data_IF_552559056528
#
_entry.id   IF_552559056528
#
_cell.length_a   1.000
_cell.length_b   1.000
_cell.length_c   1.000
_cell.angle_alpha   90.00
_cell.angle_beta   90.00
_cell.angle_gamma   90.00
#
_symmetry.space_group_name_H-M   'P 1'
#
loop_
_entity.id
_entity.type
_entity.pdbx_description
1 polymer ?
#
# COMPACT_ATOMS: atom_id res chain seq x y z
N UNK A 1 23.23 0.59 -82.71
CA UNK A 1 22.50 1.34 -82.02
C UNK A 1 21.34 0.82 -81.10
N UNK A 2 21.41 0.31 -79.48
CA UNK A 2 21.11 -0.97 -78.71
C UNK A 2 20.70 0.12 -77.20
N UNK A 3 19.53 0.53 -77.44
CA UNK A 3 18.51 0.82 -76.34
C UNK A 3 18.43 0.34 -75.11
N UNK A 4 19.18 0.54 -74.55
CA UNK A 4 19.29 -0.31 -72.59
C UNK A 4 17.90 0.14 -71.90
N UNK A 5 17.42 -0.73 -71.17
CA UNK A 5 16.17 -0.38 -70.42
C UNK A 5 16.38 -0.15 -69.44
N UNK A 6 16.36 1.00 -68.70
CA UNK A 6 16.59 0.73 -66.77
C UNK A 6 14.86 0.66 -66.38
N UNK A 7 14.47 -0.60 -65.51
CA UNK A 7 13.60 -1.14 -64.65
C UNK A 7 13.80 0.18 -63.24
N UNK A 8 13.19 0.77 -62.49
CA UNK A 8 13.40 1.20 -61.65
C UNK A 8 12.41 0.56 -61.02
N UNK A 9 12.65 -0.33 -60.06
CA UNK A 9 12.33 -1.08 -58.84
C UNK A 9 11.87 0.02 -57.49
N UNK A 10 10.54 0.25 -57.16
CA UNK A 10 9.71 0.71 -56.59
C UNK A 10 9.77 0.42 -55.31
N UNK A 11 10.46 0.47 -53.92
CA UNK A 11 10.51 -0.17 -53.00
C UNK A 11 9.86 0.48 -52.06
N UNK A 12 8.49 -0.57 -51.60
CA UNK A 12 7.39 0.29 -50.83
C UNK A 12 8.10 -0.36 -49.04
N UNK A 13 8.29 1.16 -48.87
CA UNK A 13 8.18 1.02 -47.44
C UNK A 13 7.24 1.32 -46.30
N UNK A 14 6.64 0.18 -46.22
CA UNK A 14 5.57 -0.56 -45.14
C UNK A 14 5.96 0.23 -43.46
N UNK A 15 5.74 1.63 -43.29
CA UNK A 15 6.14 1.76 -41.97
C UNK A 15 5.16 1.61 -41.01
N UNK A 16 5.39 0.64 -39.90
CA UNK A 16 4.74 0.14 -39.23
C UNK A 16 4.03 1.45 -38.23
N UNK A 17 3.18 1.83 -38.03
CA UNK A 17 3.21 2.75 -37.04
C UNK A 17 2.60 2.16 -36.02
N UNK A 18 3.98 1.81 -34.73
CA UNK A 18 3.70 1.17 -33.24
C UNK A 18 3.05 2.14 -33.28
N UNK A 19 1.43 2.47 -32.69
CA UNK A 19 0.34 3.29 -31.84
C UNK A 19 0.65 2.63 -30.34
N UNK A 20 1.83 3.41 -30.00
CA UNK A 20 2.05 3.28 -28.21
C UNK A 20 0.64 3.70 -27.71
N UNK A 21 0.35 2.82 -27.06
CA UNK A 21 -1.00 2.94 -26.07
C UNK A 21 -0.72 4.00 -25.06
N UNK A 22 -1.05 5.04 -25.05
CA UNK A 22 -0.37 6.45 -24.22
C UNK A 22 -1.67 5.44 -23.08
N UNK A 23 -1.32 4.93 -21.59
CA UNK A 23 -2.19 4.43 -20.73
C UNK A 23 -2.02 6.27 -20.11
N UNK A 24 -3.31 6.72 -20.44
CA UNK A 24 -3.74 7.99 -19.82
C UNK A 24 -3.90 7.83 -17.90
N UNK A 25 -2.96 8.92 -17.56
CA UNK A 25 -2.89 8.66 -16.44
C UNK A 25 -4.07 9.07 -15.53
N UNK A 26 -4.21 8.24 -15.00
CA UNK A 26 -5.33 8.17 -14.20
C UNK A 26 -5.51 9.77 -13.25
N UNK A 27 -6.60 10.38 -13.01
CA UNK A 27 -6.84 11.59 -11.97
C UNK A 27 -7.21 11.29 -10.90
N UNK A 28 -6.25 11.85 -9.62
CA UNK A 28 -7.22 11.66 -8.62
C UNK A 28 -8.40 12.25 -8.11
N UNK A 29 -9.24 11.85 -7.24
CA UNK A 29 -10.41 12.90 -6.64
C UNK A 29 -10.06 14.17 -6.19
N UNK A 30 -10.70 15.60 -6.62
CA UNK A 30 -10.26 16.47 -5.55
C UNK A 30 -10.08 16.61 -4.17
N UNK A 31 -9.34 17.56 -3.60
CA UNK A 31 -8.91 17.36 -2.09
C UNK A 31 -9.89 18.16 -1.44
N UNK A 32 -10.37 18.33 -0.71
CA UNK A 32 -11.27 18.95 0.61
C UNK A 32 -11.06 20.02 0.97
N UNK A 33 -9.83 19.75 1.39
CA UNK A 33 -8.88 19.99 2.67
C UNK A 33 -7.26 19.65 2.55
N UNK A 34 -6.11 20.57 3.08
CA UNK A 34 -5.06 20.77 2.69
C UNK A 34 -4.42 19.42 3.73
N UNK A 35 -5.41 18.99 4.74
CA UNK A 35 -4.59 17.59 5.56
C UNK A 35 -5.34 15.75 4.85
N UNK A 36 -6.07 16.47 3.70
CA UNK A 36 -6.52 15.08 3.15
C UNK A 36 -5.49 14.19 2.12
N UNK A 37 -5.56 13.40 1.57
CA UNK A 37 -4.75 12.30 0.78
C UNK A 37 -5.36 11.89 -0.68
N UNK A 38 -5.60 11.96 -1.65
CA UNK A 38 -5.98 12.07 -3.04
C UNK A 38 -5.05 10.81 -3.97
N UNK A 39 -5.97 9.69 -4.08
CA UNK A 39 -4.96 8.93 -5.21
C UNK A 39 -5.51 8.11 -5.97
N UNK A 40 -4.42 8.27 -7.29
CA UNK A 40 -5.54 7.23 -8.13
C UNK A 40 -4.64 6.10 -8.89
N UNK A 41 -4.72 5.15 -9.55
CA UNK A 41 -3.45 4.31 -9.95
C UNK A 41 -4.29 3.24 -11.32
N UNK A 42 -3.97 2.84 -12.12
CA UNK A 42 -4.26 2.21 -13.26
C UNK A 42 -4.16 0.55 -12.22
N UNK A 43 -4.53 -0.17 -12.49
CA UNK A 43 -4.99 -1.35 -11.87
C UNK A 43 -3.96 -2.67 -13.06
N UNK A 44 -3.08 -3.07 -13.01
CA UNK A 44 -2.06 -3.72 -13.94
C UNK A 44 -3.00 -4.90 -14.18
N UNK A 45 -3.50 -5.44 -12.74
CA UNK A 45 -4.29 -6.78 -13.26
C UNK A 45 -5.56 -6.73 -14.25
N UNK A 46 -6.34 -5.55 -14.39
CA UNK A 46 -7.41 -4.93 -14.89
C UNK A 46 -7.27 -3.95 -15.73
N UNK A 47 -6.20 -3.86 -16.57
CA UNK A 47 -6.04 -2.52 -17.50
C UNK A 47 -6.79 -1.30 -18.06
N UNK A 48 -8.10 -1.46 -18.24
CA UNK A 48 -9.60 -1.11 -18.18
C UNK A 48 -9.57 -0.35 -16.94
N UNK A 49 -9.06 -0.62 -15.69
CA UNK A 49 -10.05 -0.42 -14.63
C UNK A 49 -8.71 0.15 -13.68
N UNK A 50 -9.07 1.84 -13.58
CA UNK A 50 -8.09 2.33 -12.43
C UNK A 50 -8.37 2.39 -10.90
N UNK A 51 -8.08 2.56 -10.24
CA UNK A 51 -8.31 2.45 -8.25
C UNK A 51 -8.05 4.35 -7.96
N UNK A 52 -9.35 4.39 -7.14
CA UNK A 52 -8.96 5.95 -6.71
C UNK A 52 -9.10 6.06 -4.96
N UNK A 53 -8.58 6.44 -4.28
CA UNK A 53 -8.71 6.70 -3.72
C UNK A 53 -8.62 7.88 -2.68
N UNK A 54 -9.50 8.71 -2.16
CA UNK A 54 -9.67 9.79 -1.02
C UNK A 54 -9.58 9.32 0.41
N UNK A 55 -8.75 10.12 0.84
CA UNK A 55 -8.85 10.14 2.67
C UNK A 55 -9.30 11.57 2.85
N UNK A 56 -9.89 11.95 3.79
CA UNK A 56 -10.80 12.99 4.25
C UNK A 56 -10.31 13.40 5.61
N UNK A 57 -10.08 14.09 6.01
CA UNK A 57 -9.31 14.61 7.60
C UNK A 57 -10.73 15.16 8.41
N UNK A 58 -10.84 14.37 9.12
CA UNK A 58 -12.18 15.10 10.60
C UNK A 58 -11.62 15.24 11.33
N UNK A 59 -11.38 16.50 12.00
CA UNK A 59 -10.87 17.25 13.01
C UNK A 59 -11.42 16.55 14.49
N UNK A 60 -10.65 16.40 15.73
CA UNK A 60 -11.51 16.27 16.97
C UNK A 60 -11.64 17.56 17.19
N UNK A 61 -12.94 17.75 17.51
CA UNK A 61 -13.51 19.30 18.56
C UNK A 61 -13.22 19.59 19.35
N UNK A 62 -12.64 18.81 20.45
CA UNK A 62 -11.91 18.88 22.02
C UNK A 62 -10.45 19.22 21.87
N UNK A 63 -9.87 18.03 21.33
CA UNK A 63 -8.57 17.84 21.42
C UNK A 63 -7.42 18.41 19.73
N UNK A 64 -7.97 18.73 18.84
CA UNK A 64 -7.42 19.65 17.73
C UNK A 64 -7.66 20.86 17.94
N UNK A 65 -6.42 21.44 18.31
CA UNK A 65 -5.70 22.55 17.95
C UNK A 65 -5.23 23.29 17.02
N UNK A 66 -4.64 22.40 16.40
CA UNK A 66 -3.26 22.47 15.69
C UNK A 66 -3.68 22.15 13.82
N UNK A 67 -5.15 21.28 13.60
CA UNK A 67 -5.28 20.49 12.36
C UNK A 67 -4.27 19.23 12.31
N UNK A 68 -4.13 18.54 13.37
CA UNK A 68 -2.86 17.51 13.42
C UNK A 68 -3.61 16.22 14.28
N UNK A 69 -4.25 16.25 15.33
CA UNK A 69 -5.41 15.54 16.35
C UNK A 69 -7.08 15.06 15.82
N UNK A 70 -7.25 14.06 14.91
CA UNK A 70 -8.71 13.54 14.22
C UNK A 70 -8.15 11.90 14.08
N UNK A 71 -9.43 11.99 12.84
CA UNK A 71 -9.50 11.12 12.13
C UNK A 71 -9.71 11.08 10.92
N UNK A 72 -9.10 10.26 9.97
CA UNK A 72 -9.45 9.91 8.69
C UNK A 72 -10.60 9.10 7.78
N UNK A 73 -11.68 9.46 7.20
CA UNK A 73 -12.47 8.92 6.57
C UNK A 73 -11.75 8.47 4.90
N UNK A 74 -12.04 7.46 4.81
CA UNK A 74 -11.60 6.70 4.04
C UNK A 74 -12.42 6.41 2.58
N UNK A 75 -12.53 6.58 1.28
CA UNK A 75 -13.07 6.69 0.44
C UNK A 75 -12.96 6.21 -0.82
N UNK A 76 -12.90 4.62 -1.37
CA UNK A 76 -12.18 3.76 -2.15
C UNK A 76 -13.00 4.00 -3.84
N UNK A 77 -13.09 3.80 -5.03
CA UNK A 77 -13.80 3.59 -6.04
C UNK A 77 -12.48 2.94 -7.11
N UNK A 78 -13.59 2.23 -7.49
CA UNK A 78 -13.15 1.80 -9.32
C UNK A 78 -14.10 1.99 -10.23
N UNK A 79 -13.41 2.10 -11.24
CA UNK A 79 -14.13 3.26 -12.36
C UNK A 79 -13.32 2.88 -13.26
N UNK A 80 -13.95 2.92 -14.79
CA UNK A 80 -13.11 2.55 -16.07
C UNK A 80 -12.68 3.09 -16.58
N UNK A 81 -11.25 3.16 -16.85
CA UNK A 81 -10.45 4.42 -17.04
C UNK A 81 -11.28 5.40 -18.04
N UNK A 82 -10.76 6.50 -17.35
CA UNK A 82 -11.16 8.04 -18.48
C UNK A 82 -12.63 8.11 -17.82
N UNK A 83 -13.32 7.20 -17.24
CA UNK A 83 -14.68 7.23 -16.86
C UNK A 83 -14.86 7.62 -14.93
N UNK A 84 -15.79 9.13 -14.99
CA UNK A 84 -15.67 9.39 -13.06
C UNK A 84 -17.44 8.68 -13.18
N UNK A 85 -17.42 7.73 -13.34
CA UNK A 85 -18.67 6.87 -12.65
C UNK A 85 -18.12 5.81 -12.21
N UNK A 86 -18.29 5.59 -10.92
CA UNK A 86 -17.87 4.62 -10.45
C UNK A 86 -18.14 3.09 -10.66
N UNK A 87 -17.35 2.03 -10.96
CA UNK A 87 -17.85 0.71 -10.62
C UNK A 87 -18.57 -0.08 -9.89
N UNK A 88 -17.61 0.46 -8.49
CA UNK A 88 -17.37 -0.69 -7.18
C UNK A 88 -17.05 0.74 -6.34
N UNK A 89 -17.60 0.68 -5.03
CA UNK A 89 -17.24 1.67 -4.08
C UNK A 89 -16.98 1.24 -2.75
N UNK A 90 -16.01 1.45 -2.15
CA UNK A 90 -15.86 1.14 -0.48
C UNK A 90 -15.72 2.64 0.46
N UNK A 91 -16.61 2.76 1.44
CA UNK A 91 -16.63 4.00 2.60
C UNK A 91 -16.48 3.48 4.17
N UNK A 92 -15.58 3.89 4.48
CA UNK A 92 -15.16 3.98 6.11
C UNK A 92 -15.11 5.14 6.95
N UNK A 93 -15.80 5.18 8.11
CA UNK A 93 -15.46 6.09 8.44
C UNK A 93 -14.27 6.00 9.59
N UNK A 94 -13.29 7.32 9.81
CA UNK A 94 -12.58 7.13 11.00
C UNK A 94 -12.10 5.63 10.70
N UNK A 95 -11.73 5.54 9.18
CA UNK A 95 -10.69 4.28 8.94
C UNK A 95 -9.39 4.48 9.88
N UNK A 96 -8.53 5.56 9.62
CA UNK A 96 -7.65 5.98 10.36
C UNK A 96 -7.54 7.25 11.44
N UNK A 97 -7.01 6.69 12.67
CA UNK A 97 -6.80 7.78 14.10
C UNK A 97 -5.17 8.60 13.62
N UNK A 98 -5.20 10.19 13.99
CA UNK A 98 -3.74 10.77 13.86
C UNK A 98 -3.73 11.44 15.06
N UNK A 99 -3.12 11.28 15.86
CA UNK A 99 -2.69 11.84 16.96
C UNK A 99 -1.54 12.17 17.30
N UNK A 100 -0.85 11.98 18.64
CA UNK A 100 1.00 11.73 18.71
C UNK A 100 1.47 10.62 17.76
N UNK A 101 0.66 9.96 17.23
CA UNK A 101 0.73 8.93 15.95
C UNK A 101 0.28 9.03 14.57
N UNK A 102 0.57 10.64 13.81
CA UNK A 102 0.14 10.90 12.66
C UNK A 102 0.12 10.16 11.46
N UNK A 103 -0.56 10.10 10.51
CA UNK A 103 -0.74 9.62 9.50
C UNK A 103 -0.07 10.07 8.68
N UNK A 104 0.94 9.86 8.30
CA UNK A 104 1.59 10.53 7.40
C UNK A 104 1.62 10.01 5.50
N UNK A 105 1.25 9.25 5.06
CA UNK A 105 1.33 9.39 3.51
C UNK A 105 0.00 7.74 3.21
N UNK A 106 -0.94 7.73 2.31
CA UNK A 106 -1.11 7.08 1.61
C UNK A 106 -0.60 6.23 0.52
N UNK A 107 -0.59 4.51 0.38
CA UNK A 107 -0.70 4.51 -1.44
C UNK A 107 -1.59 3.21 -1.54
N UNK A 108 -1.63 3.50 -3.22
CA UNK A 108 -2.14 2.26 -3.25
C UNK A 108 -1.41 1.02 -3.82
N UNK A 109 -1.52 0.23 -3.68
CA UNK A 109 -0.78 -1.18 -3.60
C UNK A 109 -1.55 -1.92 -4.84
N UNK A 110 -0.94 -2.43 -5.88
CA UNK A 110 -1.57 -3.18 -7.15
C UNK A 110 -0.61 -4.30 -7.34
N UNK A 111 -0.26 -4.87 -6.31
CA UNK A 111 0.65 -6.33 -6.03
C UNK A 111 0.03 -7.23 -6.61
N UNK A 112 0.92 -8.64 -6.74
CA UNK A 112 -0.07 -9.34 -7.44
C UNK A 112 -1.14 -10.16 -6.59
N UNK A 113 -1.67 -9.88 -5.84
CA UNK A 113 -2.37 -10.62 -4.36
C UNK A 113 -3.88 -10.87 -5.20
N UNK A 114 -3.62 -12.65 -5.75
CA UNK A 114 -4.17 -13.20 -6.72
C UNK A 114 -5.22 -14.54 -5.65
N UNK A 115 -6.27 -13.69 -5.50
CA UNK A 115 -6.70 -14.95 -4.23
C UNK A 115 -7.43 -15.99 -4.80
N UNK A 116 -8.08 -15.62 -5.70
CA UNK A 116 -8.50 -16.58 -6.86
C UNK A 116 -7.93 -16.74 -8.69
N UNK A 117 -7.92 -17.82 -9.47
CA UNK A 117 -7.74 -17.90 -10.88
C UNK A 117 -8.38 -16.51 -11.64
N UNK A 118 -9.11 -16.09 -11.00
CA UNK A 118 -9.82 -15.19 -11.53
C UNK A 118 -10.13 -13.55 -10.71
N UNK A 119 -10.02 -13.60 -9.70
CA UNK A 119 -9.82 -12.79 -8.35
C UNK A 119 -8.66 -12.11 -8.09
N UNK A 120 -8.57 -10.34 -8.55
CA UNK A 120 -7.46 -9.93 -7.86
C UNK A 120 -7.76 -8.82 -6.78
N UNK A 121 -7.01 -8.72 -5.37
CA UNK A 121 -6.91 -7.90 -4.74
C UNK A 121 -5.87 -6.80 -4.88
N UNK A 122 -6.66 -5.34 -4.50
CA UNK A 122 -5.57 -4.28 -4.64
C UNK A 122 -5.41 -3.59 -2.74
N UNK A 123 -4.39 -3.20 -2.49
CA UNK A 123 -3.72 -2.68 -1.60
C UNK A 123 -4.46 -0.98 -1.30
N UNK A 124 -4.50 -1.02 0.04
CA UNK A 124 -4.19 0.79 0.63
C UNK A 124 -2.98 0.32 1.82
N UNK A 125 -1.74 1.23 1.51
CA UNK A 125 -1.07 1.15 2.49
C UNK A 125 -1.12 2.58 3.22
N UNK A 126 -1.51 2.70 4.34
CA UNK A 126 -1.51 3.42 5.74
C UNK A 126 0.09 3.65 6.25
N UNK A 127 0.66 4.88 6.39
CA UNK A 127 2.05 5.13 6.88
C UNK A 127 1.51 6.22 7.91
N UNK A 128 2.44 5.38 9.06
CA UNK A 128 2.37 6.20 10.60
C UNK A 128 3.40 6.40 11.39
N UNK A 129 3.29 7.62 11.62
CA UNK A 129 5.05 8.49 12.54
C UNK A 129 4.97 8.67 13.94
N UNK A 130 5.11 8.36 14.69
CA UNK A 130 5.40 9.18 16.19
C UNK A 130 5.71 10.14 15.94
N UNK A 131 5.83 10.80 16.96
CA UNK A 131 6.68 12.28 17.24
C UNK A 131 8.01 12.27 17.77
N UNK A 132 7.50 11.53 18.31
CA UNK A 132 8.39 11.37 19.97
C UNK A 132 9.91 10.92 19.23
N UNK A 133 11.30 11.31 19.19
CA UNK A 133 12.64 10.86 19.02
C UNK A 133 13.18 10.29 20.58
N UNK A 134 12.92 10.19 21.46
CA UNK A 134 12.96 9.10 22.58
C UNK A 134 12.43 7.65 22.57
N UNK A 135 10.84 7.45 21.68
CA UNK A 135 10.22 6.45 21.75
C UNK A 135 9.46 6.76 20.40
N UNK A 136 10.65 6.34 19.50
CA UNK A 136 10.28 6.30 18.07
C UNK A 136 9.44 4.93 17.48
N UNK A 137 8.16 5.28 16.80
CA UNK A 137 7.26 4.48 16.23
C UNK A 137 7.14 4.76 14.80
N UNK A 138 7.03 3.70 13.98
CA UNK A 138 6.91 4.22 12.01
C UNK A 138 6.28 2.79 11.85
N UNK A 139 5.04 2.85 11.39
CA UNK A 139 4.04 1.81 10.74
C UNK A 139 3.97 2.05 9.63
N UNK A 140 3.88 1.12 8.76
CA UNK A 140 3.16 0.50 7.41
C UNK A 140 2.32 -0.38 7.71
N UNK A 141 1.15 -0.11 7.85
CA UNK A 141 -0.41 -1.11 7.74
C UNK A 141 -1.08 -1.06 6.07
N UNK A 142 -1.12 -2.39 5.88
CA UNK A 142 -1.88 -2.70 4.48
C UNK A 142 -3.48 -3.56 4.48
N UNK A 143 -4.25 -2.93 3.81
CA UNK A 143 -5.42 -3.87 4.00
C UNK A 143 -5.66 -3.62 2.64
N UNK A 144 -6.08 -5.27 2.15
CA UNK A 144 -6.99 -5.56 0.98
C UNK A 144 -8.02 -5.66 0.34
N UNK A 145 -8.45 -4.98 -0.68
CA UNK A 145 -9.60 -5.05 -1.01
C UNK A 145 -9.99 -6.13 -2.13
N UNK A 146 -11.19 -6.34 -2.33
CA UNK A 146 -11.78 -6.84 -3.40
C UNK A 146 -12.94 -6.53 -4.19
N UNK A 147 -13.00 -6.29 -5.29
CA UNK A 147 -14.35 -5.83 -6.34
C UNK A 147 -15.34 -7.23 -6.14
N UNK A 148 -16.46 -6.88 -5.24
CA UNK A 148 -17.83 -7.53 -5.68
C UNK A 148 -18.79 -6.76 -6.47
N UNK A 149 -19.13 -7.53 -7.84
CA UNK A 149 -20.16 -6.18 -7.87
C UNK A 149 -20.02 -4.84 -8.07
N UNK A 150 -21.23 -4.45 -7.01
CA UNK A 150 -20.94 -3.07 -7.12
C UNK A 150 -20.53 -2.53 -6.06
N UNK A 151 -19.94 -3.29 -4.98
CA UNK A 151 -19.27 -2.99 -3.74
C UNK A 151 -17.49 -2.85 -4.05
N UNK A 152 -17.07 -2.30 -2.98
CA UNK A 152 -15.73 -3.09 -2.77
C UNK A 152 -15.76 -4.01 -1.18
N UNK A 153 -14.89 -4.31 -1.07
CA UNK A 153 -15.20 -5.46 0.16
C UNK A 153 -13.64 -5.89 0.77
N UNK A 154 -13.47 -5.21 2.18
CA UNK A 154 -12.00 -5.53 2.81
C UNK A 154 -11.94 -7.23 3.19
N UNK A 155 -10.82 -7.76 2.79
CA UNK A 155 -10.45 -8.95 3.06
C UNK A 155 -9.31 -9.01 3.78
N UNK A 156 -8.98 -7.93 3.84
CA UNK A 156 -7.26 -7.93 4.77
C UNK A 156 -7.64 -6.75 5.62
N UNK A 157 -7.99 -6.55 6.89
CA UNK A 157 -7.65 -4.79 7.66
C UNK A 157 -6.48 -4.67 8.27
N UNK A 158 -5.64 -3.78 8.24
CA UNK A 158 -4.53 -3.42 8.54
C UNK A 158 -3.44 -4.45 9.07
N UNK A 159 -2.95 -5.25 8.11
CA UNK A 159 -1.88 -5.87 8.88
C UNK A 159 -0.51 -5.21 8.51
N UNK A 160 -0.09 -4.68 9.72
CA UNK A 160 1.39 -4.36 9.86
C UNK A 160 2.66 -4.82 8.95
N UNK A 161 2.66 -4.49 7.66
CA UNK A 161 3.98 -4.49 7.28
C UNK A 161 5.39 -4.25 6.99
N UNK A 162 5.45 -3.21 7.92
CA UNK A 162 6.61 -2.62 8.29
C UNK A 162 6.16 -1.78 9.20
N UNK A 163 7.27 -2.38 10.78
CA UNK A 163 7.32 -1.43 11.93
C UNK A 163 8.62 -1.22 12.17
N UNK A 164 8.84 0.15 12.98
CA UNK A 164 9.77 0.59 13.75
C UNK A 164 9.60 1.07 14.66
N UNK A 165 10.31 0.51 15.80
CA UNK A 165 10.20 1.06 17.10
C UNK A 165 11.28 1.20 17.89
N UNK A 166 11.64 1.25 19.43
CA UNK A 166 12.26 1.59 20.12
C UNK A 166 12.19 2.55 21.72
N UNK A 167 13.13 2.55 22.59
CA UNK A 167 13.54 3.42 23.22
C UNK A 167 15.12 3.64 22.99
N UNK A 168 14.80 5.16 23.41
CA UNK A 168 16.39 6.00 23.57
C UNK A 168 16.36 6.92 24.58
N UNK A 169 17.78 7.02 25.26
CA UNK A 169 17.47 8.30 25.79
C UNK A 169 18.11 9.45 25.21
N UNK A 170 18.31 9.51 24.03
CA UNK A 170 18.14 10.80 23.35
C UNK A 170 19.77 10.68 23.20
N UNK A 171 20.98 9.83 23.44
CA UNK A 171 22.57 9.87 23.14
C UNK A 171 22.95 8.72 22.34
N UNK A 172 23.22 8.05 23.33
CA UNK A 172 23.65 6.23 23.11
C UNK A 172 23.07 5.47 23.49
N UNK A 173 22.69 5.45 25.22
CA UNK A 173 21.73 3.89 25.02
C UNK A 173 20.17 3.98 24.66
N UNK A 174 19.93 2.46 24.57
CA UNK A 174 18.78 2.68 23.91
C UNK A 174 18.81 1.07 23.10
N UNK A 175 17.17 0.71 22.65
CA UNK A 175 17.06 -0.31 21.95
C UNK A 175 16.04 0.30 20.94
N UNK A 176 16.19 -0.25 19.83
CA UNK A 176 15.50 -0.31 18.79
C UNK A 176 15.38 -1.90 17.78
N UNK A 177 13.90 -1.76 17.35
CA UNK A 177 13.72 -2.73 16.38
C UNK A 177 13.11 -2.43 15.08
N UNK A 178 13.20 -2.99 13.52
CA UNK A 178 12.97 -2.75 12.62
C UNK A 178 12.05 -4.52 12.19
N UNK A 179 11.01 -4.34 11.84
CA UNK A 179 10.38 -5.81 11.27
C UNK A 179 9.92 -5.00 9.65
N UNK A 180 10.32 -6.20 8.70
CA UNK A 180 9.32 -5.81 7.48
C UNK A 180 9.12 -6.89 6.90
N UNK A 181 7.70 -7.21 6.74
CA UNK A 181 6.84 -8.33 6.19
C UNK A 181 6.78 -7.84 4.92
N UNK A 182 6.61 -9.29 4.17
CA UNK A 182 6.85 -9.50 2.49
C UNK A 182 5.56 -10.71 2.44
N UNK A 183 4.64 -10.28 1.33
CA UNK A 183 3.38 -11.38 1.17
C UNK A 183 3.63 -11.90 -0.03
N UNK A 184 3.25 -13.33 0.11
CA UNK A 184 3.31 -14.13 -0.98
C UNK A 184 1.84 -15.01 -1.19
N UNK A 185 1.40 -14.90 -1.99
CA UNK A 185 0.31 -16.02 -2.80
C UNK A 185 0.75 -17.55 -2.03
N UNK A 186 0.11 -18.00 -1.20
CA UNK A 186 0.16 -19.69 -0.92
C UNK A 186 -0.10 -20.26 -2.05
N UNK A 187 0.26 -21.65 -2.16
CA UNK A 187 -0.18 -22.79 -2.66
C UNK A 187 -1.50 -23.49 -2.32
N UNK A 188 -1.88 -23.35 -0.86
CA UNK A 188 -2.71 -23.90 -0.20
C UNK A 188 -4.50 -22.84 -0.80
N UNK A 189 -5.62 -22.70 0.05
CA UNK A 189 -6.48 -21.81 -0.03
C UNK A 189 -7.40 -22.67 0.98
N UNK A 190 -8.04 -21.55 1.79
CA UNK A 190 -9.24 -21.18 2.65
C UNK A 190 -10.22 -20.96 1.89
N UNK A 191 -11.21 -21.64 2.53
CA UNK A 191 -12.83 -20.73 1.92
C UNK A 191 -12.77 -20.46 0.69
N UNK A 192 -12.12 -21.05 -0.25
CA UNK A 192 -12.12 -20.32 -2.01
C UNK A 192 -11.03 -19.60 -2.64
N UNK A 193 -10.39 -18.81 -1.34
CA UNK A 193 -9.17 -17.83 -1.66
C UNK A 193 -8.16 -18.40 -0.84
N UNK A 194 -6.94 -18.30 -2.26
CA UNK A 194 -5.53 -18.50 -1.81
C UNK A 194 -4.93 -18.30 0.02
N UNK A 195 -4.28 -19.49 0.49
CA UNK A 195 -3.42 -18.57 2.16
C UNK A 195 -2.65 -17.83 1.64
N UNK A 196 -2.11 -16.75 2.77
CA UNK A 196 -1.30 -15.64 2.36
C UNK A 196 -0.32 -15.81 3.60
N UNK A 197 1.20 -16.29 2.53
CA UNK A 197 2.43 -16.29 3.27
C UNK A 197 3.42 -15.03 3.51
N UNK A 198 3.23 -14.62 4.91
CA UNK A 198 3.73 -13.88 5.22
C UNK A 198 5.29 -14.27 6.13
N UNK A 199 6.11 -13.58 5.23
CA UNK A 199 7.72 -13.75 5.79
C UNK A 199 7.93 -12.38 6.61
N UNK A 200 7.85 -12.39 7.99
CA UNK A 200 8.52 -11.54 8.57
C UNK A 200 10.20 -11.63 9.08
N UNK A 201 10.79 -10.53 8.47
CA UNK A 201 12.31 -10.10 8.95
C UNK A 201 12.41 -9.03 10.34
N UNK A 202 13.04 -9.54 11.21
CA UNK A 202 13.41 -8.66 12.54
C UNK A 202 15.04 -8.23 12.51
N UNK A 203 15.04 -6.94 12.34
CA UNK A 203 16.62 -6.39 12.90
C UNK A 203 16.36 -5.58 14.24
N UNK A 204 17.03 -5.89 15.52
CA UNK A 204 17.34 -5.21 16.58
C UNK A 204 18.86 -4.32 16.29
N UNK A 205 18.70 -3.14 17.19
CA UNK A 205 19.61 -2.23 17.37
C UNK A 205 19.99 -1.95 18.89
N UNK A 206 20.78 -2.39 19.42
CA UNK A 206 21.30 -1.68 20.95
C UNK A 206 22.29 -0.81 20.85
N UNK A 207 22.09 0.13 21.87
CA UNK A 207 23.40 1.15 21.61
C UNK A 207 23.48 1.24 23.35
N UNK A 208 24.86 1.34 23.14
CA UNK A 208 25.27 0.93 24.64
C UNK A 208 26.76 2.21 25.20
N UNK A 209 26.97 2.58 25.99
CA UNK A 209 28.37 3.62 26.12
C UNK A 209 27.49 5.02 26.33
N UNK A 210 28.72 5.72 27.15
CA UNK A 210 28.42 7.06 26.91
C UNK A 210 28.54 7.46 25.29
N UNK A 211 27.94 8.89 25.53
CA UNK A 211 27.74 9.89 24.12
C UNK A 211 29.21 9.85 23.30
N UNK A 212 30.37 9.87 23.98
CA UNK A 212 31.48 10.11 22.92
C UNK A 212 32.36 8.62 22.74
N UNK A 213 31.79 7.29 23.03
CA UNK A 213 32.76 6.25 22.98
C UNK A 213 31.18 5.67 23.00
N UNK A 214 29.78 5.73 21.93
CA UNK A 214 28.95 4.92 21.78
C UNK A 214 28.63 3.65 20.83
N UNK A 215 28.74 3.16 21.04
CA UNK A 215 28.53 1.38 20.58
C UNK A 215 27.74 1.14 20.11
N UNK A 216 27.31 0.04 19.28
CA UNK A 216 25.95 -0.12 18.40
C UNK A 216 25.81 -1.78 18.07
N UNK A 217 24.82 -2.60 18.64
CA UNK A 217 25.28 -3.63 18.22
C UNK A 217 23.95 -4.43 17.45
N UNK A 218 24.11 -4.60 15.89
CA UNK A 218 23.00 -4.92 14.99
C UNK A 218 22.93 -6.49 15.67
N UNK A 219 21.52 -6.76 15.52
CA UNK A 219 21.12 -8.27 15.68
C UNK A 219 20.35 -8.51 14.30
N UNK A 220 20.07 -9.91 13.90
CA UNK A 220 19.14 -10.22 12.56
C UNK A 220 18.25 -11.62 13.50
N UNK A 221 17.70 -11.43 13.43
CA UNK A 221 16.40 -12.51 13.47
C UNK A 221 16.10 -13.77 12.38
N UNK A 222 15.96 -14.61 12.90
CA UNK A 222 15.93 -15.58 11.82
C UNK A 222 14.59 -15.38 11.11
N UNK A 223 14.07 -15.23 9.79
CA UNK A 223 12.88 -15.17 9.05
C UNK A 223 11.69 -16.00 9.56
N UNK A 224 10.84 -15.36 9.80
CA UNK A 224 9.56 -16.26 9.91
C UNK A 224 8.31 -16.26 9.37
N UNK A 225 7.68 -17.46 8.99
CA UNK A 225 6.73 -17.65 8.40
C UNK A 225 5.93 -17.88 8.27
N UNK A 226 4.47 -16.91 8.82
CA UNK A 226 3.56 -17.07 9.12
C UNK A 226 2.35 -17.22 7.87
N UNK A 227 1.24 -18.22 8.16
CA UNK A 227 0.13 -18.26 7.15
C UNK A 227 -1.46 -17.49 7.88
N UNK A 228 -1.21 -16.77 6.77
CA UNK A 228 -2.97 -16.56 6.90
C UNK A 228 -3.74 -16.65 6.21
N UNK A 229 -4.77 -17.13 7.07
CA UNK A 229 -5.82 -18.15 6.71
C UNK A 229 -7.21 -16.95 5.70
N UNK A 230 -7.97 -17.04 5.27
CA UNK A 230 -9.65 -16.85 4.92
C UNK A 230 -10.14 -17.80 5.62
N UNK A 231 -11.62 -16.95 6.48
CA UNK A 231 -12.41 -17.38 7.42
C UNK A 231 -13.75 -17.53 6.46
N UNK A 232 -13.77 -16.97 5.26
CA UNK A 232 -15.26 -16.46 4.54
C UNK A 232 -15.37 -15.70 4.09
N UNK A 233 -14.82 -14.33 5.47
CA UNK A 233 -15.22 -13.19 5.37
C UNK A 233 -13.80 -12.32 5.05
N UNK A 234 -12.55 -12.19 6.02
CA UNK A 234 -11.10 -11.95 6.44
C UNK A 234 -10.03 -13.02 6.57
N UNK A 235 -8.80 -12.41 6.37
CA UNK A 235 -7.85 -12.97 6.44
C UNK A 235 -7.32 -13.37 7.98
N UNK A 236 -7.80 -14.00 8.72
CA UNK A 236 -7.18 -13.97 10.15
C UNK A 236 -5.56 -13.56 10.46
N UNK A 237 -5.75 -12.19 11.19
CA UNK A 237 -4.35 -11.90 11.78
C UNK A 237 -4.14 -12.41 13.23
N UNK A 238 -3.06 -13.23 12.98
CA UNK A 238 -2.49 -13.33 14.91
C UNK A 238 -2.13 -12.25 15.42
N UNK A 239 -2.42 -12.39 16.35
CA UNK A 239 -1.90 -11.34 17.88
C UNK A 239 -0.55 -10.86 17.23
N UNK A 240 -0.51 -9.35 17.49
CA UNK A 240 1.07 -8.61 17.52
C UNK A 240 0.81 -8.49 15.39
N UNK A 241 0.01 -9.24 14.77
CA UNK A 241 0.06 -8.46 13.12
C UNK A 241 -0.72 -7.25 12.85
N UNK A 242 -1.48 -6.97 13.73
CA UNK A 242 -2.87 -6.16 13.50
C UNK A 242 -2.38 -4.40 13.83
N UNK A 243 -2.22 -3.65 13.34
CA UNK A 243 -2.20 -2.43 13.93
C UNK A 243 -3.37 -1.82 14.51
N UNK A 244 -2.91 -0.59 14.62
CA UNK A 244 -3.90 0.64 15.00
C UNK A 244 -5.24 0.93 14.37
#
# INVERSE_FOLDING_TARGET
MTMKSIWISAVALCGWLMAGQAWADCTPPALSGEADFSLCKNWPAYPQLTITALSTFVPDPVYDQDGRVGSYDLALAVTTAGSPKPLATYHQRSAFLSDAIALESLELDTARYKLTPDLRAFGVRAHFKGSSRVNPLDETLLSLYVKEGDKLRSVLDRLVVYSFSGEWDGNCAGERSETVRTLEMGKTSSHGYADIIVRSVTTGLVGEGPPDTCESKTTHEKPVLTTLRYDGETYILPQGFKGM
#
